data_IF_143074014841
#
_entry.id   IF_143074014841
#
_cell.length_a   1.000
_cell.length_b   1.000
_cell.length_c   1.000
_cell.angle_alpha   90.00
_cell.angle_beta   90.00
_cell.angle_gamma   90.00
#
_symmetry.space_group_name_H-M   'P 1'
#
loop_
_entity.id
_entity.type
_entity.pdbx_description
1 polymer ?
#
# COMPACT_ATOMS: atom_id res chain seq x y z
N UNK A 1 -9.70 -18.82 2.24
CA UNK A 1 -11.24 -18.39 1.26
C UNK A 1 -10.57 -17.88 0.18
N UNK A 2 -10.21 -16.55 0.14
CA UNK A 2 -9.49 -16.04 -1.12
C UNK A 2 -8.36 -16.17 -1.54
N UNK A 3 -7.60 -17.68 -1.39
CA UNK A 3 -6.62 -17.58 -2.47
C UNK A 3 -6.89 -17.72 -3.80
N UNK A 4 -8.06 -19.42 -4.12
CA UNK A 4 -8.24 -19.01 -5.65
C UNK A 4 -8.31 -17.82 -6.03
N UNK A 5 -8.98 -16.96 -5.80
CA UNK A 5 -9.49 -15.49 -6.48
C UNK A 5 -8.36 -14.70 -6.29
N UNK A 6 -7.36 -14.70 -5.57
CA UNK A 6 -6.03 -13.83 -6.04
C UNK A 6 -5.79 -14.92 -6.96
N UNK A 7 -5.23 -15.89 -6.70
CA UNK A 7 -4.70 -16.89 -7.73
C UNK A 7 -5.27 -15.92 -9.20
N UNK A 8 -6.94 -16.16 -9.79
CA UNK A 8 -7.50 -16.18 -10.46
C UNK A 8 -7.01 -14.53 -11.34
N UNK A 9 -6.88 -13.13 -9.98
CA UNK A 9 -6.38 -12.42 -9.96
C UNK A 9 -4.77 -12.09 -10.88
N UNK A 10 -3.91 -12.85 -10.27
CA UNK A 10 -2.78 -12.93 -10.89
C UNK A 10 -2.75 -13.17 -12.21
N UNK A 11 -3.21 -14.55 -12.49
CA UNK A 11 -3.44 -15.11 -13.53
C UNK A 11 -4.19 -14.47 -15.09
N UNK A 12 -5.15 -13.67 -14.78
CA UNK A 12 -5.78 -12.53 -14.98
C UNK A 12 -4.81 -11.72 -16.63
N UNK A 13 -5.29 -11.71 -17.85
CA UNK A 13 -4.37 -10.75 -18.64
C UNK A 13 -3.60 -8.97 -18.33
N UNK A 14 -3.86 -8.72 -17.16
CA UNK A 14 -3.63 -7.77 -16.02
C UNK A 14 -2.74 -8.05 -15.19
N UNK A 15 -2.76 -9.20 -14.63
CA UNK A 15 -2.41 -9.57 -13.65
C UNK A 15 -0.71 -9.47 -13.79
N UNK A 16 -0.02 -10.05 -15.11
CA UNK A 16 1.78 -9.03 -15.02
C UNK A 16 1.97 -8.06 -14.93
N UNK A 17 0.47 -6.69 -14.72
CA UNK A 17 1.14 -5.76 -13.72
C UNK A 17 0.74 -5.41 -12.18
N UNK A 18 0.78 -6.41 -11.55
CA UNK A 18 0.99 -6.66 -10.35
C UNK A 18 1.62 -7.01 -9.80
N UNK A 19 2.77 -6.31 -8.73
CA UNK A 19 3.89 -6.48 -8.39
C UNK A 19 3.94 -6.69 -6.81
N UNK A 20 3.98 -8.02 -6.61
CA UNK A 20 4.08 -8.27 -5.64
C UNK A 20 5.61 -8.00 -4.00
N UNK A 21 5.46 -8.10 -3.01
CA UNK A 21 6.76 -8.29 -2.12
C UNK A 21 7.50 -9.43 -2.57
N UNK A 22 9.31 -9.21 -2.45
CA UNK A 22 9.73 -9.93 -2.39
C UNK A 22 10.49 -10.58 -1.64
N UNK A 23 10.14 -9.76 -0.48
CA UNK A 23 10.78 -9.82 1.05
C UNK A 23 9.73 -9.48 1.68
N UNK A 24 10.31 -9.63 3.42
CA UNK A 24 9.27 -9.71 4.45
C UNK A 24 10.25 -9.07 5.90
N UNK A 25 9.43 -8.49 6.97
CA UNK A 25 9.68 -8.07 8.50
C UNK A 25 8.70 -9.01 8.55
N UNK A 26 9.85 -10.16 9.58
CA UNK A 26 9.03 -10.88 10.47
C UNK A 26 9.24 -11.36 12.09
N UNK A 27 8.80 -11.80 12.34
CA UNK A 27 8.64 -11.89 13.97
C UNK A 27 8.32 -13.72 14.35
N UNK A 28 9.52 -14.42 15.41
CA UNK A 28 9.53 -15.23 15.77
C UNK A 28 8.11 -15.43 16.94
N UNK A 29 8.81 -17.01 16.86
CA UNK A 29 7.87 -17.02 18.77
C UNK A 29 8.57 -16.53 19.82
N UNK A 30 9.57 -16.02 19.83
CA UNK A 30 10.62 -15.44 21.17
C UNK A 30 10.66 -13.83 20.55
N UNK A 31 9.49 -13.53 19.74
CA UNK A 31 9.92 -12.20 19.18
C UNK A 31 10.74 -11.61 18.34
N UNK A 32 11.71 -12.25 18.40
CA UNK A 32 12.83 -11.76 17.09
C UNK A 32 12.01 -11.12 15.85
N UNK A 33 12.60 -10.10 15.35
CA UNK A 33 12.92 -9.42 14.60
C UNK A 33 13.90 -9.97 12.90
N UNK A 34 12.92 -9.87 12.31
CA UNK A 34 14.77 -9.97 10.99
C UNK A 34 13.89 -9.90 9.96
N UNK A 35 14.42 -10.13 8.59
CA UNK A 35 14.17 -9.68 7.35
C UNK A 35 13.99 -10.95 7.00
N UNK A 36 13.34 -11.50 5.92
CA UNK A 36 12.80 -12.73 5.18
C UNK A 36 12.61 -12.87 3.92
N UNK A 37 13.55 -13.97 3.14
CA UNK A 37 12.77 -13.88 1.87
C UNK A 37 11.68 -14.58 1.73
N UNK A 38 10.71 -15.07 0.58
CA UNK A 38 9.82 -15.93 0.18
C UNK A 38 10.42 -17.68 -0.20
N UNK A 39 9.69 -19.03 0.51
CA UNK A 39 8.32 -18.56 1.81
C UNK A 39 9.30 -18.17 3.08
N UNK A 40 8.56 -17.40 3.86
CA UNK A 40 8.71 -17.43 5.22
C UNK A 40 8.47 -18.64 6.27
N UNK A 41 9.92 -18.59 7.55
CA UNK A 41 10.35 -19.20 7.95
C UNK A 41 8.94 -20.32 8.78
N UNK A 42 8.75 -20.97 9.18
CA UNK A 42 7.67 -21.89 10.19
C UNK A 42 7.92 -20.86 11.11
N UNK A 43 6.39 -20.94 11.91
CA UNK A 43 6.07 -20.56 13.31
C UNK A 43 6.85 -18.47 13.33
N UNK A 44 6.60 -17.91 11.92
CA UNK A 44 6.68 -16.55 12.01
C UNK A 44 5.37 -15.95 11.96
N UNK A 45 5.13 -14.09 11.94
CA UNK A 45 4.42 -13.58 11.40
C UNK A 45 5.13 -12.51 10.75
N UNK A 46 4.91 -12.13 9.54
CA UNK A 46 4.87 -11.30 8.83
C UNK A 46 4.24 -9.54 9.39
N UNK A 47 4.86 -8.96 9.60
CA UNK A 47 4.24 -7.48 9.90
C UNK A 47 4.25 -6.58 9.08
N UNK A 48 5.49 -6.57 8.04
CA UNK A 48 5.86 -5.31 7.09
C UNK A 48 6.79 -5.85 5.91
N UNK A 49 6.75 -5.21 4.90
CA UNK A 49 7.50 -5.25 3.96
C UNK A 49 9.43 -5.32 4.02
N UNK A 50 9.76 -6.05 3.03
CA UNK A 50 11.45 -6.36 3.12
C UNK A 50 12.01 -5.11 2.58
N UNK A 51 13.07 -4.93 2.66
CA UNK A 51 14.10 -3.91 2.19
C UNK A 51 14.11 -4.15 0.51
N UNK A 52 14.27 -5.05 -0.03
CA UNK A 52 14.25 -5.67 -1.64
C UNK A 52 13.14 -5.53 -2.07
N UNK A 53 12.14 -5.32 -1.39
CA UNK A 53 9.94 -4.97 -1.75
C UNK A 53 10.00 -3.28 -1.52
N UNK A 54 10.53 -2.64 -0.91
CA UNK A 54 10.73 -1.40 -0.85
C UNK A 54 11.90 -0.51 -2.11
N UNK A 55 12.70 -1.69 -2.13
CA UNK A 55 13.54 -0.63 -3.47
C UNK A 55 12.94 -1.16 -4.72
N UNK A 56 12.52 -2.43 -5.21
CA UNK A 56 11.58 -2.80 -6.09
C UNK A 56 10.60 -2.24 -6.72
N UNK A 57 9.48 -1.54 -5.40
CA UNK A 57 8.63 -0.43 -5.66
C UNK A 57 8.60 1.10 -5.60
N UNK A 58 9.88 1.56 -4.90
CA UNK A 58 10.53 2.99 -5.65
C UNK A 58 11.01 2.70 -6.74
N UNK A 59 11.68 1.94 -7.99
CA UNK A 59 11.89 1.81 -8.92
C UNK A 59 10.83 2.04 -10.33
N UNK A 60 9.83 0.91 -9.35
CA UNK A 60 8.19 1.12 -10.45
C UNK A 60 7.84 2.43 -10.27
N UNK A 61 7.98 3.25 -9.14
CA UNK A 61 6.99 3.98 -8.71
C UNK A 61 7.78 5.13 -9.26
N UNK A 62 9.36 5.85 -9.43
CA UNK A 62 9.92 6.64 -10.32
C UNK A 62 9.69 7.42 -11.29
N UNK A 63 9.02 6.00 -11.73
CA UNK A 63 8.17 6.11 -13.83
C UNK A 63 6.80 6.83 -13.85
N UNK A 64 6.15 6.93 -12.50
CA UNK A 64 4.69 6.85 -12.41
C UNK A 64 4.31 8.49 -12.45
N UNK A 65 3.50 8.20 -13.07
CA UNK A 65 3.19 9.95 -13.30
C UNK A 65 1.74 10.59 -12.63
N UNK A 66 1.38 9.61 -11.84
CA UNK A 66 0.36 9.39 -10.94
C UNK A 66 0.25 7.93 -10.11
N UNK A 67 -0.19 8.29 -8.87
CA UNK A 67 0.18 7.28 -7.89
C UNK A 67 -1.56 7.70 -6.91
N UNK A 68 -1.87 6.47 -6.46
CA UNK A 68 -3.27 6.37 -5.85
C UNK A 68 -2.24 5.19 -4.73
N UNK A 69 -2.88 5.62 -3.45
CA UNK A 69 -2.65 4.91 -2.48
C UNK A 69 -3.54 4.55 -1.61
N UNK A 70 -4.15 3.42 -1.40
CA UNK A 70 -4.68 2.86 -0.30
C UNK A 70 -4.44 1.66 0.12
N UNK A 71 -4.66 1.91 1.61
CA UNK A 71 -4.09 0.86 2.30
C UNK A 71 -2.44 0.72 2.56
N UNK A 72 -2.18 0.50 4.17
CA UNK A 72 -0.51 0.47 4.62
C UNK A 72 0.17 -0.76 4.14
N UNK A 73 1.35 -0.64 4.06
CA UNK A 73 2.39 -2.06 3.40
C UNK A 73 2.41 -3.15 5.15
N UNK A 74 2.49 -2.86 5.88
CA UNK A 74 2.57 -3.53 7.37
C UNK A 74 1.81 -2.91 8.24
N UNK A 75 2.42 -3.31 9.98
CA UNK A 75 1.19 -3.26 10.88
C UNK A 75 2.20 -1.79 11.16
N UNK A 76 1.55 -1.00 10.90
CA UNK A 76 2.68 0.70 10.99
C UNK A 76 2.38 1.04 12.56
N UNK A 77 1.30 0.86 13.07
CA UNK A 77 0.63 1.17 14.22
C UNK A 77 1.64 0.46 15.74
N UNK A 78 2.20 -0.49 15.14
CA UNK A 78 3.07 -1.67 15.94
C UNK A 78 5.07 -1.27 15.65
N UNK A 79 5.52 -0.73 16.04
CA UNK A 79 7.01 -0.49 15.94
C UNK A 79 7.56 -1.18 16.41
N UNK A 80 7.93 -1.73 15.41
CA UNK A 80 9.22 -1.31 13.81
C UNK A 80 8.31 -1.77 12.63
N UNK A 81 7.31 -2.33 12.49
CA UNK A 81 6.62 -2.72 11.57
C UNK A 81 6.00 -1.74 10.41
N UNK A 82 6.02 -0.02 10.40
CA UNK A 82 5.47 0.51 9.71
C UNK A 82 7.03 1.49 8.84
N UNK A 83 7.72 1.15 8.82
CA UNK A 83 9.27 1.24 8.09
C UNK A 83 8.99 0.61 6.31
N UNK A 84 8.34 -0.09 6.00
CA UNK A 84 8.12 0.16 4.67
C UNK A 84 7.44 0.93 3.89
N UNK A 85 6.22 1.11 4.78
CA UNK A 85 5.50 2.25 4.63
C UNK A 85 6.17 3.62 4.90
N UNK A 86 6.64 3.83 5.73
CA UNK A 86 7.56 5.42 5.71
C UNK A 86 8.59 5.49 4.56
N UNK A 87 9.15 4.70 4.34
CA UNK A 87 10.21 4.60 3.21
C UNK A 87 9.04 4.70 1.89
N UNK A 88 8.11 4.50 1.48
CA UNK A 88 7.65 5.05 0.75
C UNK A 88 7.20 6.20 0.75
N UNK A 89 6.43 6.52 1.86
CA UNK A 89 5.90 7.74 1.87
C UNK A 89 7.18 9.00 1.70
N UNK A 90 8.13 8.72 2.04
CA UNK A 90 9.24 9.64 1.90
C UNK A 90 10.01 9.72 0.58
N UNK A 91 9.91 8.62 0.20
CA UNK A 91 10.47 8.63 -2.01
C UNK A 91 9.38 9.30 -2.41
N UNK A 92 7.99 8.86 -2.16
CA UNK A 92 6.90 9.71 -2.61
C UNK A 92 7.14 11.33 -2.55
N UNK A 93 7.18 11.72 -1.52
CA UNK A 93 7.05 13.56 -1.11
C UNK A 93 8.23 14.13 -2.37
N UNK A 94 9.92 13.12 -2.57
CA UNK A 94 10.09 13.95 -3.28
C UNK A 94 9.88 13.45 -4.60
N UNK A 95 8.90 12.61 -5.13
CA UNK A 95 8.44 12.00 -6.80
C UNK A 95 7.70 13.31 -7.12
N UNK A 96 7.87 13.68 -8.29
CA UNK A 96 7.20 14.78 -8.94
C UNK A 96 5.93 13.85 -9.80
N UNK A 97 4.70 13.16 -9.41
CA UNK A 97 4.16 12.98 -9.68
C UNK A 97 2.77 13.41 -9.04
N UNK A 98 1.10 13.51 -9.63
CA UNK A 98 0.18 13.48 -8.78
C UNK A 98 -0.08 12.22 -8.03
N UNK A 99 0.01 12.62 -6.77
CA UNK A 99 -0.21 11.45 -5.41
C UNK A 99 -1.36 11.48 -4.47
N UNK A 100 -2.50 10.96 -4.73
CA UNK A 100 -3.34 10.50 -4.26
C UNK A 100 -3.12 9.88 -3.33
N UNK A 101 -3.21 9.92 -2.04
CA UNK A 101 -3.62 8.89 -0.70
C UNK A 101 -5.51 8.62 -0.35
N UNK A 102 -5.89 7.85 0.14
CA UNK A 102 -7.20 7.63 0.72
C UNK A 102 -7.64 6.36 1.52
N UNK A 103 -8.63 5.78 2.35
CA UNK A 103 -9.15 5.19 3.13
C UNK A 103 -8.69 5.63 4.48
N UNK A 104 -9.21 5.62 5.80
CA UNK A 104 -8.96 5.68 7.11
C UNK A 104 -7.70 5.47 7.82
N UNK A 105 -6.91 4.12 7.24
CA UNK A 105 -5.87 3.42 7.37
C UNK A 105 -5.05 4.29 6.71
N UNK A 106 -4.81 4.76 5.94
CA UNK A 106 -4.25 5.51 4.51
C UNK A 106 -3.57 6.61 5.48
N UNK A 107 -4.82 7.44 5.77
CA UNK A 107 -4.70 8.75 6.40
C UNK A 107 -4.21 8.72 7.44
N UNK A 108 -4.20 7.74 8.30
CA UNK A 108 -3.43 7.62 10.04
C UNK A 108 -2.27 7.15 9.69
N UNK A 109 -1.78 6.01 8.93
CA UNK A 109 -0.21 6.22 8.68
C UNK A 109 0.12 7.23 8.40
N UNK A 110 -0.28 7.92 7.27
CA UNK A 110 0.39 9.06 6.79
C UNK A 110 0.29 10.40 7.54
N UNK A 111 -0.33 10.80 8.74
CA UNK A 111 -0.47 11.41 9.89
C UNK A 111 0.67 11.19 10.64
N UNK A 112 0.56 9.75 10.89
CA UNK A 112 1.75 8.98 11.62
C UNK A 112 2.98 8.60 11.51
N UNK A 113 3.54 8.64 10.08
CA UNK A 113 4.59 8.54 9.49
C UNK A 113 5.38 9.36 8.67
N UNK A 114 4.82 10.29 8.48
CA UNK A 114 5.87 11.13 7.36
C UNK A 114 5.19 12.94 7.19
N UNK A 115 4.12 13.41 8.02
CA UNK A 115 3.86 14.93 7.85
C UNK A 115 3.09 14.97 6.66
N UNK A 116 1.89 15.88 6.36
CA UNK A 116 0.59 16.21 5.74
C UNK A 116 1.00 16.44 3.94
N UNK A 117 3.21 16.58 3.85
CA UNK A 117 3.47 17.14 2.31
C UNK A 117 3.68 16.27 1.52
N UNK A 118 3.55 15.14 1.22
CA UNK A 118 4.34 13.60 0.42
C UNK A 118 2.92 13.87 -0.89
N UNK A 119 1.64 14.14 -0.02
CA UNK A 119 0.65 14.32 -1.17
C UNK A 119 -0.03 15.07 -1.68
N UNK A 120 -0.76 14.69 -2.75
CA UNK A 120 -1.58 16.35 -3.94
C UNK A 120 -2.74 16.49 -3.52
N UNK A 121 -3.41 15.46 -2.93
CA UNK A 121 -4.83 15.31 -2.12
C UNK A 121 -4.49 14.05 -1.07
N UNK A 122 -5.40 14.40 -0.28
CA UNK A 122 -5.81 13.12 0.93
C UNK A 122 -7.38 13.11 0.82
N UNK A 123 -7.89 11.64 0.58
CA UNK A 123 -9.14 11.90 0.73
C UNK A 123 -9.96 10.78 1.72
N UNK A 124 -10.55 12.00 2.40
CA UNK A 124 -11.69 11.59 3.32
C UNK A 124 -12.80 11.48 3.36
N UNK A 125 -13.10 10.28 1.83
CA UNK A 125 -14.26 9.54 1.08
C UNK A 125 -14.05 8.56 1.43
N UNK A 126 -13.43 7.68 2.43
CA UNK A 126 -13.23 6.20 2.70
C UNK A 126 -13.52 5.25 1.70
N UNK A 127 -14.79 4.96 1.83
CA UNK A 127 -15.12 3.67 1.13
C UNK A 127 -15.88 4.45 0.22
N UNK A 128 -16.58 5.75 -0.08
CA UNK A 128 -16.94 6.25 -0.97
C UNK A 128 -15.96 6.58 -2.59
N UNK A 129 -14.51 6.78 -2.37
CA UNK A 129 -13.44 7.38 -2.95
C UNK A 129 -13.18 5.45 -3.41
N UNK A 130 -13.17 4.55 -2.92
CA UNK A 130 -12.82 3.07 -3.67
C UNK A 130 -13.85 3.06 -4.14
N UNK A 131 -15.19 3.12 -4.33
CA UNK A 131 -16.42 2.92 -4.68
C UNK A 131 -16.63 3.66 -6.17
N UNK A 132 -16.23 4.95 -5.77
CA UNK A 132 -15.98 5.82 -6.91
C UNK A 132 -14.86 5.29 -8.34
N UNK A 133 -13.44 5.38 -7.82
CA UNK A 133 -12.90 4.27 -8.26
C UNK A 133 -12.89 3.25 -8.96
N UNK A 134 -13.73 2.31 -8.51
CA UNK A 134 -14.18 0.88 -8.80
C UNK A 134 -15.31 1.04 -10.07
N UNK A 135 -16.06 2.18 -9.67
CA UNK A 135 -17.05 1.99 -10.88
C UNK A 135 -17.26 3.25 -11.84
N UNK A 136 -16.53 4.24 -11.02
CA UNK A 136 -16.75 5.95 -12.28
C UNK A 136 -18.56 6.22 -11.31
N UNK A 137 -18.79 6.09 -10.60
CA UNK A 137 -20.01 6.44 -9.85
C UNK A 137 -20.42 6.06 -8.98
N UNK A 138 -21.17 7.48 -8.32
CA UNK A 138 -21.82 7.24 -7.30
C UNK A 138 -23.36 8.00 -7.26
N UNK A 139 -24.14 7.22 -6.59
CA UNK A 139 -25.25 8.00 -6.68
C UNK A 139 -26.04 9.41 -6.49
N UNK A 140 -24.85 9.84 -5.43
CA UNK A 140 -25.48 11.16 -5.45
C UNK A 140 -24.55 11.94 -6.21
N UNK A 141 -23.77 11.63 -6.75
CA UNK A 141 -22.76 12.14 -8.09
C UNK A 141 -23.84 12.75 -9.36
N UNK A 142 -24.37 11.18 -9.58
CA UNK A 142 -25.15 11.31 -10.69
C UNK A 142 -26.30 12.48 -10.36
N UNK A 143 -27.30 12.54 -9.09
CA UNK A 143 -28.41 13.40 -9.38
C UNK A 143 -27.79 14.71 -9.31
N UNK A 144 -26.46 15.12 -9.02
CA UNK A 144 -25.90 16.59 -8.88
C UNK A 144 -25.26 16.69 -10.24
N UNK A 145 -25.57 15.73 -11.26
CA UNK A 145 -25.14 15.86 -12.50
C UNK A 145 -25.65 15.97 -13.52
N UNK A 146 -27.41 15.35 -13.02
CA UNK A 146 -28.68 16.01 -13.85
C UNK A 146 -29.21 17.43 -13.55
#
# INVERSE_FOLDING_TARGET
>A
DFVDQARKILLSRDGRKIVLPVDQIVVDADGKIFESQFPMPEATRACDIGSGSVELFKKILSTSKTVLWNGPLGIFEEPPFGEGSRALIQFLDGLKATKIAGGGDTLHMVETLAGKHAFSWLSTGGGAMVEFITHMDLPSLRWLSE
#
